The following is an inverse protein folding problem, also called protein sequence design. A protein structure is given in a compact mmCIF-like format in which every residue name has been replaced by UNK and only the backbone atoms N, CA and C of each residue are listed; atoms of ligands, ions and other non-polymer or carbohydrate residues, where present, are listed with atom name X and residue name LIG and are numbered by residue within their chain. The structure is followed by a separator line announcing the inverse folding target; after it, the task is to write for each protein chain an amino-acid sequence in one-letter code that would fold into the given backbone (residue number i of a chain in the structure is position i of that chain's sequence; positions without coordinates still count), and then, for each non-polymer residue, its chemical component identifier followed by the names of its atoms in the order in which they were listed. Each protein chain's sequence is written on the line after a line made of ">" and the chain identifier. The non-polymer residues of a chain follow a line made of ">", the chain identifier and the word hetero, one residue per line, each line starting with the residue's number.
data_IF_111037182247
#
_entry.id   IF_111037182247
#
_cell.length_a   1.000
_cell.length_b   1.000
_cell.length_c   1.000
_cell.angle_alpha   90.00
_cell.angle_beta   90.00
_cell.angle_gamma   90.00
#
_symmetry.space_group_name_H-M   'P 1'
#
loop_
_entity.id
_entity.type
_entity.pdbx_description
1 polymer ?
#
# COMPACT_ATOMS: atom_id res chain seq x y z
N UNK A 1 30.98 12.32 -2.74
CA UNK A 1 31.01 12.43 -0.79
C UNK A 1 30.41 11.10 -0.78
N UNK A 2 31.74 10.25 0.05
CA UNK A 2 31.52 8.66 0.39
C UNK A 2 30.97 8.66 1.74
N UNK A 3 30.07 9.30 2.04
CA UNK A 3 29.59 9.28 3.64
C UNK A 3 29.48 7.36 3.77
N UNK A 4 30.48 7.12 4.70
CA UNK A 4 30.92 5.79 5.11
C UNK A 4 28.96 4.96 5.98
N UNK A 5 28.22 4.60 5.06
CA UNK A 5 26.77 3.94 4.73
C UNK A 5 26.99 3.29 6.34
N UNK A 6 27.67 2.52 6.97
CA UNK A 6 27.97 2.12 8.14
C UNK A 6 27.57 2.32 9.12
N UNK A 7 28.39 4.03 9.37
CA UNK A 7 27.85 4.82 10.17
C UNK A 7 26.50 5.13 10.42
N UNK A 8 25.38 5.49 9.09
CA UNK A 8 24.48 5.54 9.56
C UNK A 8 23.56 4.96 10.62
N UNK A 9 23.77 5.20 11.09
CA UNK A 9 22.77 4.50 12.53
C UNK A 9 21.82 5.43 13.16
N UNK A 10 20.49 5.30 13.94
CA UNK A 10 19.66 5.67 14.19
C UNK A 10 19.23 4.74 15.68
N UNK A 11 19.69 5.58 17.06
CA UNK A 11 19.11 4.42 18.43
C UNK A 11 17.80 4.80 18.69
N UNK A 12 16.61 3.53 18.10
CA UNK A 12 15.18 3.48 18.36
C UNK A 12 14.84 3.08 20.18
N UNK A 13 14.16 3.68 21.03
CA UNK A 13 13.87 3.87 22.10
C UNK A 13 12.48 4.74 22.35
N UNK A 14 12.02 5.27 22.27
CA UNK A 14 10.64 6.29 22.00
C UNK A 14 9.48 5.35 22.53
N UNK A 15 9.36 3.94 22.42
CA UNK A 15 8.40 3.39 22.57
C UNK A 15 8.22 1.98 22.74
N UNK A 16 7.45 1.36 23.32
CA UNK A 16 7.10 0.07 23.29
C UNK A 16 6.18 -0.86 22.87
N UNK A 17 6.23 -1.94 22.76
CA UNK A 17 4.82 -3.12 22.19
C UNK A 17 5.29 -4.25 22.87
N UNK A 18 4.28 -3.86 24.29
CA UNK A 18 4.06 -4.81 25.08
C UNK A 18 2.91 -5.79 25.01
N UNK A 19 2.80 -6.83 25.52
CA UNK A 19 1.97 -8.06 25.44
C UNK A 19 0.58 -7.09 25.77
N UNK A 20 0.08 -6.11 27.06
CA UNK A 20 -0.14 -5.42 27.26
C UNK A 20 -1.30 -4.34 26.45
N UNK A 21 -0.52 -3.67 25.58
CA UNK A 21 -0.72 -3.06 24.57
C UNK A 21 -1.14 -3.11 23.24
N UNK A 22 -1.20 -4.67 22.76
CA UNK A 22 -1.40 -5.55 22.00
C UNK A 22 -2.70 -5.70 21.81
N UNK A 23 -3.95 -5.19 20.75
CA UNK A 23 -5.03 -5.81 20.68
C UNK A 23 -5.24 -7.46 19.99
N UNK A 24 -6.05 -7.99 20.43
CA UNK A 24 -6.23 -8.96 20.20
C UNK A 24 -6.85 -9.11 18.35
N UNK A 25 -7.64 -7.98 17.76
CA UNK A 25 -7.72 -8.05 16.86
C UNK A 25 -6.61 -7.21 15.84
N UNK A 26 -5.87 -7.45 14.55
CA UNK A 26 -5.04 -6.73 14.36
C UNK A 26 -5.26 -5.94 13.48
N UNK A 27 -6.63 -5.42 13.22
CA UNK A 27 -7.25 -4.38 12.35
C UNK A 27 -7.32 -3.49 13.30
N UNK A 28 -7.89 -3.79 14.48
CA UNK A 28 -7.78 -2.64 15.41
C UNK A 28 -6.83 -2.04 15.89
N UNK A 29 -5.41 -3.07 15.50
CA UNK A 29 -3.97 -2.67 16.49
C UNK A 29 -3.18 -1.58 15.07
N UNK A 30 -3.52 -2.26 13.74
CA UNK A 30 -3.72 -0.94 12.46
C UNK A 30 -4.15 0.01 12.46
N UNK A 31 -5.51 0.24 12.86
CA UNK A 31 -6.22 1.50 13.38
C UNK A 31 -5.50 2.49 13.96
N UNK A 32 -5.48 1.90 15.74
CA UNK A 32 -4.66 2.43 16.33
C UNK A 32 -3.23 3.28 15.65
N UNK A 33 -2.52 2.52 15.32
CA UNK A 33 -1.07 2.98 14.82
C UNK A 33 -1.07 4.09 13.70
N UNK A 34 -2.52 3.95 12.71
CA UNK A 34 -2.75 4.91 11.56
C UNK A 34 -3.08 5.73 12.13
N UNK A 35 -4.22 5.99 13.18
CA UNK A 35 -5.27 7.19 13.35
C UNK A 35 -3.69 8.15 14.26
N UNK A 36 -2.88 7.14 14.95
CA UNK A 36 -1.48 7.77 15.64
C UNK A 36 -1.00 8.86 14.53
N UNK A 37 -0.38 8.06 13.66
CA UNK A 37 0.78 8.36 12.53
C UNK A 37 -0.29 9.63 12.27
N UNK A 38 -1.40 9.46 11.69
CA UNK A 38 -1.98 10.55 11.36
C UNK A 38 -2.18 11.91 12.04
N UNK A 39 -2.49 11.61 13.41
CA UNK A 39 -3.02 12.59 14.65
C UNK A 39 -1.54 13.44 14.45
N UNK A 40 -0.60 13.15 14.40
CA UNK A 40 0.82 13.40 14.45
C UNK A 40 1.22 14.16 13.14
N UNK A 41 0.02 14.00 12.00
CA UNK A 41 0.18 14.45 10.60
C UNK A 41 1.30 14.50 9.83
N UNK A 42 2.34 13.01 10.27
CA UNK A 42 3.15 12.60 9.57
C UNK A 42 2.77 12.71 7.92
N UNK A 43 4.10 13.14 7.32
CA UNK A 43 4.05 13.34 5.42
C UNK A 43 3.45 12.14 5.42
N UNK A 44 2.48 11.98 4.17
CA UNK A 44 1.98 10.17 3.72
C UNK A 44 1.90 9.62 4.29
N UNK A 45 0.79 9.56 5.62
CA UNK A 45 1.03 8.51 6.66
C UNK A 45 0.19 7.27 5.56
N UNK A 46 -0.59 7.41 4.92
CA UNK A 46 -1.21 6.41 4.38
C UNK A 46 -0.52 5.78 2.85
N UNK A 47 0.95 6.05 2.58
CA UNK A 47 2.04 6.14 1.99
C UNK A 47 1.99 4.18 2.37
N UNK A 48 2.18 3.37 1.23
CA UNK A 48 2.62 2.09 1.70
C UNK A 48 3.14 1.47 0.27
N UNK A 49 4.38 0.33 0.41
CA UNK A 49 5.14 -0.42 -0.17
C UNK A 49 3.79 -1.58 -0.64
N UNK A 50 3.35 -1.74 -1.67
CA UNK A 50 3.05 -2.82 -2.39
C UNK A 50 4.05 -3.98 -2.92
N UNK A 51 4.19 -4.63 -2.35
CA UNK A 51 5.34 -5.99 -3.27
C UNK A 51 4.47 -7.22 -4.02
N UNK A 52 4.60 -7.50 -4.99
CA UNK A 52 4.09 -8.10 -6.05
C UNK A 52 5.02 -9.12 -6.33
N UNK A 53 4.99 -10.63 -7.19
CA UNK A 53 5.31 -11.48 -7.16
C UNK A 53 5.30 -11.71 -8.77
N UNK A 54 6.53 -11.47 -10.30
CA UNK A 54 5.92 -11.76 -11.23
C UNK A 54 5.04 -13.54 -11.39
N UNK A 55 5.34 -13.75 -12.74
CA UNK A 55 5.46 -15.57 -12.82
C UNK A 55 6.31 -16.04 -13.04
N UNK A 56 7.88 -15.50 -13.32
CA UNK A 56 8.82 -15.96 -13.35
C UNK A 56 9.38 -15.42 -11.83
N UNK A 57 8.82 -15.66 -10.62
CA UNK A 57 9.05 -15.56 -9.36
C UNK A 57 10.13 -14.45 -9.27
N UNK A 58 10.30 -13.19 -9.94
CA UNK A 58 10.49 -12.13 -9.31
C UNK A 58 10.40 -11.06 -8.57
N UNK A 59 10.39 -11.06 -7.58
CA UNK A 59 9.54 -9.90 -6.70
C UNK A 59 9.80 -8.30 -7.11
N UNK A 60 9.15 -7.62 -6.84
CA UNK A 60 9.02 -6.20 -7.25
C UNK A 60 8.36 -5.61 -6.42
N UNK A 61 8.20 -4.25 -6.21
CA UNK A 61 7.50 -3.23 -5.12
C UNK A 61 7.46 -1.87 -5.79
N UNK A 62 6.64 -1.23 -5.27
CA UNK A 62 6.80 0.38 -5.17
C UNK A 62 5.78 0.51 -4.35
N UNK A 63 5.68 2.37 -3.98
CA UNK A 63 4.63 2.75 -2.93
C UNK A 63 3.52 3.51 -4.01
N UNK A 64 2.22 2.91 -3.12
CA UNK A 64 0.96 3.77 -3.56
C UNK A 64 0.51 3.91 -2.37
N UNK A 65 -0.74 4.67 -2.61
CA UNK A 65 -1.52 5.05 -1.37
C UNK A 65 -2.69 4.22 -1.18
N UNK A 66 -3.06 3.96 0.42
CA UNK A 66 -4.21 3.62 1.14
C UNK A 66 -5.69 4.18 0.96
N UNK A 67 -6.26 3.48 0.57
CA UNK A 67 -7.47 4.74 0.06
C UNK A 67 -8.65 4.31 1.39
N UNK A 68 -8.96 3.27 1.81
CA UNK A 68 -9.16 2.24 2.53
C UNK A 68 -8.92 1.06 3.09
N UNK A 69 -9.54 1.17 4.53
CA UNK A 69 -9.70 -0.36 5.66
C UNK A 69 -10.32 -0.69 6.33
N UNK A 70 -10.57 -1.94 6.33
CA UNK A 70 -11.59 -2.72 6.93
C UNK A 70 -11.43 -3.79 7.33
N UNK A 71 -12.06 -4.30 7.93
CA UNK A 71 -11.58 -5.99 8.69
C UNK A 71 -11.90 -6.64 6.80
N UNK A 72 -12.58 -6.34 6.31
CA UNK A 72 -12.66 -6.88 4.61
C UNK A 72 -10.85 -6.67 3.95
N UNK A 73 -10.32 -6.19 4.76
CA UNK A 73 -9.23 -5.57 3.68
C UNK A 73 -8.28 -4.47 3.60
N UNK A 74 -7.45 -4.05 2.82
CA UNK A 74 -6.81 -3.06 2.63
C UNK A 74 -6.70 -2.15 0.77
N UNK A 75 -7.18 -1.26 0.87
CA UNK A 75 -7.78 -0.79 -0.53
C UNK A 75 -7.36 0.19 -1.24
N UNK A 76 -6.52 -0.38 -2.13
CA UNK A 76 -5.74 0.76 -3.19
C UNK A 76 -6.23 0.58 -4.85
N UNK A 77 -6.10 1.76 -5.51
CA UNK A 77 -6.18 1.97 -7.10
C UNK A 77 -5.10 1.84 -8.13
N UNK A 78 -5.41 1.35 -9.05
CA UNK A 78 -4.04 1.23 -9.71
C UNK A 78 -4.71 0.74 -11.17
N UNK A 79 -3.94 1.43 -12.65
CA UNK A 79 -4.29 0.53 -13.89
C UNK A 79 -4.10 -1.21 -13.86
N UNK A 80 -4.61 -1.82 -13.93
CA UNK A 80 -4.83 -2.90 -14.37
C UNK A 80 -3.85 -3.69 -15.47
N UNK A 81 -3.50 -3.11 -16.12
CA UNK A 81 -2.89 -3.59 -17.30
C UNK A 81 -1.35 -3.36 -17.69
N UNK A 82 -0.81 -2.30 -16.01
CA UNK A 82 0.21 -1.97 -15.34
C UNK A 82 1.23 -3.14 -15.04
N UNK A 83 2.11 -3.28 -14.76
CA UNK A 83 3.58 -4.26 -14.53
C UNK A 83 2.73 -4.82 -12.95
N UNK A 84 2.43 -4.36 -11.77
CA UNK A 84 1.80 -4.84 -11.30
C UNK A 84 0.68 -5.35 -11.26
N UNK A 85 -0.57 -4.55 -11.91
CA UNK A 85 -1.66 -4.96 -12.07
C UNK A 85 -1.63 -6.14 -13.18
N UNK A 86 -0.59 -6.81 -13.92
CA UNK A 86 -0.17 -8.23 -14.41
C UNK A 86 0.53 -9.02 -13.55
N UNK A 87 0.89 -9.02 -12.41
CA UNK A 87 1.82 -9.60 -11.50
C UNK A 87 0.31 -9.88 -11.05
N UNK A 88 -0.73 -9.20 -10.26
CA UNK A 88 -1.61 -9.70 -9.05
C UNK A 88 -2.47 -10.56 -10.23
N UNK A 89 -2.77 -10.23 -11.10
CA UNK A 89 -3.66 -11.37 -12.01
C UNK A 89 -2.48 -12.41 -12.35
N UNK A 90 -1.62 -13.04 -12.27
CA UNK A 90 -0.92 -14.60 -12.21
C UNK A 90 -0.60 -15.08 -10.89
N UNK A 91 -0.50 -13.73 -9.94
CA UNK A 91 -0.04 -14.22 -8.19
C UNK A 91 -0.70 -13.34 -7.54
N UNK A 92 -1.79 -13.69 -7.57
CA UNK A 92 -2.85 -12.91 -6.50
C UNK A 92 -2.25 -12.45 -4.71
N UNK A 93 -1.05 -13.08 -4.21
CA UNK A 93 -0.45 -12.66 -3.08
C UNK A 93 0.47 -11.61 -3.19
N UNK A 94 0.24 -10.73 -2.27
CA UNK A 94 1.10 -9.98 -2.33
C UNK A 94 1.14 -9.30 -0.53
N UNK A 95 2.10 -7.88 -0.41
CA UNK A 95 2.70 -7.77 0.50
C UNK A 95 2.35 -6.11 0.53
N UNK A 96 1.98 -5.62 1.84
CA UNK A 96 1.84 -3.94 2.04
C UNK A 96 2.70 -3.69 3.15
N UNK A 97 3.73 -2.87 3.11
CA UNK A 97 4.52 -2.64 4.05
C UNK A 97 4.53 -1.02 4.43
N UNK A 98 4.06 -0.66 5.80
CA UNK A 98 3.82 1.07 5.95
C UNK A 98 5.12 0.66 6.86
N UNK A 99 5.90 2.26 6.69
CA UNK A 99 6.83 2.87 7.73
C UNK A 99 6.99 4.39 7.90
N UNK A 100 6.58 3.94 9.30
CA UNK A 100 6.50 5.87 10.10
C UNK A 100 7.61 5.94 11.05
N UNK A 101 9.24 6.37 10.62
CA UNK A 101 10.65 6.62 10.88
C UNK A 101 9.99 7.54 12.10
N UNK A 102 8.94 8.49 12.33
CA UNK A 102 9.14 8.97 13.60
C UNK A 102 8.45 8.63 14.82
N UNK A 103 7.78 7.20 14.21
CA UNK A 103 7.23 6.73 15.70
C UNK A 103 7.82 5.53 15.59
N UNK A 104 9.16 5.17 15.26
CA UNK A 104 9.77 4.05 14.70
C UNK A 104 9.33 2.92 14.71
N UNK A 105 7.84 2.74 14.00
CA UNK A 105 7.11 1.52 13.24
C UNK A 105 7.55 1.61 11.77
N UNK A 106 6.89 -0.02 11.68
CA UNK A 106 6.77 -0.57 10.82
C UNK A 106 5.57 -1.75 11.05
N UNK A 107 4.62 -1.93 9.39
CA UNK A 107 3.58 -2.93 9.58
C UNK A 107 3.72 -3.56 8.58
N UNK A 108 3.92 -4.95 8.53
CA UNK A 108 3.76 -5.19 7.19
C UNK A 108 2.26 -6.51 7.42
N UNK A 109 1.65 -6.56 6.36
CA UNK A 109 0.70 -7.45 5.78
C UNK A 109 0.78 -8.05 4.88
N UNK A 110 0.75 -9.35 5.09
CA UNK A 110 0.15 -10.05 3.45
C UNK A 110 -0.73 -10.78 3.31
N UNK A 111 -0.84 -11.14 2.11
CA UNK A 111 -2.96 -11.77 1.87
C UNK A 111 -3.01 -12.00 0.81
N UNK A 112 -3.80 -12.44 0.07
CA UNK A 112 -4.64 -12.72 -1.15
C UNK A 112 -5.17 -10.96 -1.83
N UNK A 113 -5.36 -11.01 -3.51
CA UNK A 113 -5.65 -9.73 -4.07
C UNK A 113 -6.50 -10.05 -4.49
N UNK A 114 -7.63 -8.89 -4.30
CA UNK A 114 -8.86 -9.38 -5.35
C UNK A 114 -9.13 -8.06 -6.12
N UNK A 115 -9.51 -8.09 -6.85
CA UNK A 115 -10.31 -6.71 -7.56
C UNK A 115 -12.03 -6.07 -7.20
N UNK A 116 -11.82 -5.15 -6.70
CA UNK A 116 -12.86 -4.28 -6.24
C UNK A 116 -14.25 -4.54 -7.01
N UNK A 117 -15.35 -4.35 -6.53
CA UNK A 117 -16.51 -4.68 -7.96
C UNK A 117 -16.56 -3.06 -8.34
N UNK A 118 -16.81 -2.96 -9.54
CA UNK A 118 -16.82 -2.27 -10.31
C UNK A 118 -17.79 -0.92 -9.93
N UNK A 119 -18.88 -0.95 -9.08
CA UNK A 119 -19.49 -0.15 -8.60
C UNK A 119 -18.35 1.18 -7.58
N UNK A 120 -17.86 0.03 -6.67
CA UNK A 120 -16.95 0.87 -5.49
C UNK A 120 -15.92 1.32 -6.60
N UNK A 121 -15.05 0.99 -7.68
CA UNK A 121 -14.18 1.63 -8.44
C UNK A 121 -14.68 2.74 -9.44
N UNK A 122 -15.99 2.76 -9.27
CA UNK A 122 -16.33 4.08 -10.25
C UNK A 122 -16.48 5.31 -9.26
N UNK A 123 -17.12 4.74 -8.24
CA UNK A 123 -17.34 5.39 -6.85
C UNK A 123 -16.21 6.62 -6.79
N UNK A 124 -15.22 5.78 -6.53
CA UNK A 124 -13.78 6.23 -5.98
C UNK A 124 -13.62 6.98 -7.20
N UNK A 125 -13.45 6.87 -8.32
CA UNK A 125 -12.90 7.35 -9.79
C UNK A 125 -13.48 8.62 -9.63
N UNK A 126 -14.99 8.49 -9.67
CA UNK A 126 -15.42 10.21 -9.42
C UNK A 126 -15.27 11.14 -8.74
N UNK A 127 -14.69 10.64 -7.24
CA UNK A 127 -14.51 11.55 -6.02
C UNK A 127 -13.01 12.21 -6.70
N UNK A 128 -12.23 11.52 -7.26
CA UNK A 128 -10.73 12.28 -7.93
C UNK A 128 -11.14 12.96 -8.50
N UNK A 129 -10.19 14.44 -8.55
CA UNK A 129 -9.84 15.57 -9.24
C UNK A 129 -10.02 15.10 -11.10
N UNK A 130 -10.27 16.06 -11.35
CA UNK A 130 -10.63 16.24 -13.32
C UNK A 130 -8.87 15.16 -13.60
N UNK A 131 -8.06 16.13 -13.27
CA UNK A 131 -7.19 15.62 -14.06
C UNK A 131 -6.35 14.47 -13.40
N UNK A 132 -6.88 14.03 -12.46
CA UNK A 132 -5.93 12.90 -12.35
C UNK A 132 -6.79 11.57 -12.86
N UNK A 133 -8.19 12.02 -13.07
CA UNK A 133 -9.07 10.92 -14.19
C UNK A 133 -8.81 11.06 -15.17
N UNK A 134 -7.93 12.26 -15.88
CA UNK A 134 -8.01 12.28 -17.13
C UNK A 134 -6.54 11.29 -17.09
N UNK A 135 -5.70 11.34 -16.75
CA UNK A 135 -4.01 10.82 -16.50
C UNK A 135 -4.55 9.21 -16.13
N UNK A 136 -5.43 8.82 -15.40
CA UNK A 136 -5.75 7.83 -15.62
C UNK A 136 -6.44 7.17 -16.62
N UNK A 137 -6.93 7.43 -17.69
CA UNK A 137 -7.26 7.12 -18.74
C UNK A 137 -6.68 7.06 -19.75
N UNK A 138 -5.73 7.87 -19.72
CA UNK A 138 -4.93 7.94 -20.80
C UNK A 138 -3.05 7.27 -20.60
N UNK A 139 -2.90 7.32 -19.55
CA UNK A 139 -1.65 6.70 -19.85
C UNK A 139 -1.28 5.53 -19.19
N UNK A 140 -0.50 4.81 -20.34
CA UNK A 140 -0.44 3.52 -20.88
C UNK A 140 0.42 3.00 -19.49
N UNK A 141 0.00 3.26 -18.12
CA UNK A 141 0.92 2.76 -17.24
C UNK A 141 1.92 1.29 -16.87
N UNK A 142 3.22 1.74 -17.17
CA UNK A 142 4.13 0.44 -17.00
C UNK A 142 4.44 0.28 -18.31
N UNK A 143 4.48 1.06 -19.18
CA UNK A 143 4.79 0.81 -20.69
C UNK A 143 6.05 1.56 -21.16
N UNK A 144 6.94 1.31 -22.05
CA UNK A 144 7.34 2.42 -23.04
C UNK A 144 6.80 3.48 -23.38
N UNK A 145 7.30 4.91 -23.22
CA UNK A 145 6.72 6.07 -23.93
C UNK A 145 8.04 6.79 -24.66
N UNK A 146 7.80 7.72 -25.51
CA UNK A 146 9.17 8.26 -25.98
C UNK A 146 9.36 9.63 -25.43
N UNK A 147 8.64 10.28 -24.86
CA UNK A 147 9.10 10.96 -23.82
C UNK A 147 7.47 12.06 -23.22
N UNK A 148 8.18 12.71 -22.16
CA UNK A 148 7.04 13.14 -21.03
C UNK A 148 5.59 14.11 -21.84
N UNK A 149 6.45 14.76 -23.18
CA UNK A 149 5.39 15.65 -23.71
C UNK A 149 4.25 14.59 -24.27
N UNK A 150 4.79 13.44 -25.17
CA UNK A 150 3.78 12.59 -25.81
C UNK A 150 2.56 12.20 -24.53
N UNK A 151 2.97 12.29 -23.40
CA UNK A 151 1.75 12.25 -22.36
C UNK A 151 0.64 13.57 -21.93
N UNK A 152 1.29 14.80 -21.78
CA UNK A 152 0.92 15.67 -22.44
C UNK A 152 -0.13 15.91 -23.34
N UNK A 153 0.52 15.33 -24.65
CA UNK A 153 -0.11 15.34 -25.78
C UNK A 153 -1.42 14.54 -25.75
N UNK A 154 -1.31 13.55 -25.11
CA UNK A 154 -2.31 12.33 -24.47
C UNK A 154 -3.48 12.83 -24.02
N UNK A 155 -3.14 13.86 -22.78
CA UNK A 155 -4.19 14.10 -22.15
C UNK A 155 -5.07 15.44 -22.83
N UNK A 156 -4.14 16.42 -23.68
CA UNK A 156 -4.74 16.98 -24.19
C UNK A 156 -6.08 17.06 -25.23
N UNK A 157 -5.43 15.85 -26.16
CA UNK A 157 -6.33 15.49 -27.31
C UNK A 157 -7.71 14.72 -26.54
N UNK A 158 -7.61 13.85 -25.42
CA UNK A 158 -8.16 13.26 -24.72
C UNK A 158 -9.42 14.51 -23.75
N UNK A 159 -8.63 15.55 -23.28
CA UNK A 159 -9.97 16.74 -22.86
C UNK A 159 -10.44 17.38 -24.23
N UNK A 160 -9.80 17.38 -25.31
CA UNK A 160 -10.27 17.61 -26.30
C UNK A 160 -11.79 17.23 -26.96
N UNK A 161 -11.50 15.83 -26.94
CA UNK A 161 -12.62 14.68 -27.30
C UNK A 161 -13.69 14.29 -26.41
N UNK A 162 -13.44 14.68 -24.94
CA UNK A 162 -14.36 14.29 -24.46
C UNK A 162 -14.85 15.15 -23.15
N UNK A 163 -13.79 16.57 -23.47
CA UNK A 163 -13.96 17.09 -21.92
C UNK A 163 -13.73 16.92 -20.73
N UNK A 164 -15.15 17.07 -19.67
CA UNK A 164 -15.01 16.91 -18.32
C UNK A 164 -16.04 15.72 -18.12
N UNK A 165 -16.75 14.94 -18.98
CA UNK A 165 -17.60 13.97 -18.64
C UNK A 165 -16.76 13.13 -19.34
N UNK A 166 -16.78 12.11 -18.48
CA UNK A 166 -16.53 10.97 -18.95
C UNK A 166 -16.20 9.21 -18.00
N UNK A 167 -16.09 8.16 -18.41
CA UNK A 167 -16.52 6.82 -17.65
C UNK A 167 -15.11 6.51 -17.16
N UNK A 168 -15.07 5.91 -16.01
CA UNK A 168 -14.16 5.14 -15.85
C UNK A 168 -13.43 3.73 -16.85
N UNK A 169 -12.22 4.09 -17.23
CA UNK A 169 -12.10 3.14 -18.25
C UNK A 169 -11.61 1.70 -17.72
N UNK A 170 -12.33 0.44 -18.04
CA UNK A 170 -12.29 -0.77 -17.82
C UNK A 170 -11.18 -1.08 -16.91
N UNK A 171 -9.87 -0.85 -18.13
CA UNK A 171 -8.09 -0.98 -17.16
C UNK A 171 -7.82 -0.66 -16.22
N UNK A 172 -8.97 0.26 -15.27
CA UNK A 172 -8.79 1.10 -14.50
C UNK A 172 -9.22 1.07 -13.07
N UNK A 173 -9.00 0.33 -11.87
CA UNK A 173 -9.67 0.12 -10.93
C UNK A 173 -9.11 0.10 -9.58
N UNK A 174 -10.13 -0.41 -8.51
CA UNK A 174 -9.70 -0.90 -7.05
C UNK A 174 -9.20 -2.29 -7.25
N UNK A 175 -8.13 -2.31 -6.33
CA UNK A 175 -8.02 -4.02 -5.56
C UNK A 175 -8.16 -4.03 -4.14
N UNK A 176 -8.30 -5.02 -3.60
CA UNK A 176 -8.24 -4.92 -1.68
C UNK A 176 -7.46 -6.24 -1.63
N UNK A 177 -6.52 -6.45 -0.83
CA UNK A 177 -5.70 -7.06 -0.15
C UNK A 177 -6.75 -7.75 1.03
N UNK A 178 -7.21 -8.66 1.28
CA UNK A 178 -7.50 -9.55 2.24
C UNK A 178 -6.22 -10.15 2.84
N UNK A 179 -5.99 -9.78 4.05
CA UNK A 179 -5.05 -10.26 4.80
C UNK A 179 -5.20 -11.61 5.39
N UNK A 180 -4.18 -12.73 5.28
CA UNK A 180 -3.96 -13.77 6.78
C UNK A 180 -2.46 -13.45 7.57
N UNK A 181 -1.98 -12.83 6.84
CA UNK A 181 -0.52 -11.89 8.27
C UNK A 181 -0.14 -10.37 8.46
N UNK A 182 -0.15 -10.01 9.72
CA UNK A 182 0.29 -9.37 10.01
C UNK A 182 1.33 -9.03 10.86
N UNK A 183 2.10 -8.22 10.43
CA UNK A 183 3.61 -7.87 11.72
C UNK A 183 3.32 -6.37 11.91
N UNK A 184 3.47 -5.94 13.25
CA UNK A 184 3.97 -5.00 13.71
C UNK A 184 5.30 -4.80 14.28
N UNK A 185 5.45 -3.98 14.02
CA UNK A 185 7.46 -3.80 14.75
C UNK A 185 7.57 -2.41 15.22
N UNK A 186 8.10 -2.13 16.50
CA UNK A 186 8.17 -1.42 16.92
C UNK A 186 10.10 -1.23 17.44
N UNK A 187 10.81 0.21 16.97
CA UNK A 187 12.16 0.06 17.03
C UNK A 187 12.06 -0.12 18.64
N UNK A 188 13.20 -0.65 19.14
CA UNK A 188 14.26 -0.23 20.16
C UNK A 188 15.35 -0.31 20.64
N UNK A 189 16.43 -0.01 21.67
CA UNK A 189 17.62 0.45 22.19
C UNK A 189 17.96 -1.13 21.51
N UNK A 190 19.32 -0.91 21.26
CA UNK A 190 20.39 -2.11 21.20
C UNK A 190 19.63 -3.11 20.07
N UNK A 191 18.66 -2.53 19.14
CA UNK A 191 18.18 -3.65 18.24
C UNK A 191 17.04 -4.49 18.45
N UNK A 192 16.96 -4.93 19.86
CA UNK A 192 15.89 -5.77 20.25
C UNK A 192 14.66 -4.91 20.13
N UNK A 193 14.38 -5.10 19.17
CA UNK A 193 12.84 -4.61 18.43
C UNK A 193 11.62 -5.54 19.24
N UNK A 194 11.05 -5.20 19.46
CA UNK A 194 9.02 -5.58 19.69
C UNK A 194 8.81 -5.89 18.50
N UNK A 195 8.40 -7.46 18.27
CA UNK A 195 7.44 -7.93 17.30
C UNK A 195 6.69 -8.85 17.29
N UNK A 196 5.38 -8.28 16.48
CA UNK A 196 4.05 -9.49 17.11
C UNK A 196 3.44 -9.67 15.38
N UNK A 197 3.40 -10.78 15.55
CA UNK A 197 2.98 -11.44 14.18
C UNK A 197 1.55 -11.88 14.92
N UNK A 198 0.51 -11.57 13.91
CA UNK A 198 -0.48 -12.42 13.69
C UNK A 198 -0.74 -12.89 12.21
N UNK A 199 -1.13 -14.21 12.83
CA UNK A 199 -1.64 -15.24 11.78
C UNK A 199 -3.41 -15.59 11.74
N UNK A 200 -4.18 -15.57 10.21
CA UNK A 200 -5.36 -15.87 10.44
C UNK A 200 -5.46 -17.59 10.22
N UNK A 201 -5.80 -18.43 11.70
CA UNK A 201 -6.27 -19.75 11.90
C UNK A 201 -7.36 -19.91 12.17
N UNK A 202 -7.98 -20.94 11.27
CA UNK A 202 -9.68 -21.34 11.47
C UNK A 202 -10.74 -19.78 11.48
N UNK A 203 -10.30 -19.42 10.60
CA UNK A 203 -11.27 -17.92 11.16
C UNK A 203 -10.96 -17.13 12.11
N UNK A 204 -9.94 -17.59 13.38
CA UNK A 204 -9.32 -16.27 14.08
C UNK A 204 -7.70 -16.26 14.31
N UNK A 205 -7.74 -15.04 14.76
CA UNK A 205 -6.51 -14.08 14.60
C UNK A 205 -5.58 -15.08 15.96
N UNK A 206 -4.53 -15.36 15.80
CA UNK A 206 -3.60 -15.64 17.06
C UNK A 206 -2.18 -14.70 16.85
N UNK A 207 -1.67 -14.39 17.70
CA UNK A 207 -0.57 -13.64 17.99
C UNK A 207 0.59 -14.32 18.32
N UNK A 208 1.51 -13.85 18.09
CA UNK A 208 3.13 -14.59 18.57
C UNK A 208 3.94 -13.71 18.93
N UNK A 209 5.13 -13.10 19.65
CA UNK A 209 5.80 -12.60 19.37
C UNK A 209 6.93 -13.07 19.23
N UNK A 210 7.96 -12.68 18.09
CA UNK A 210 9.05 -12.83 17.35
C UNK A 210 10.24 -11.98 18.13
N UNK A 211 11.38 -13.14 17.82
CA UNK A 211 12.54 -12.46 17.90
C UNK A 211 13.03 -11.52 17.33
N UNK A 212 13.94 -10.40 17.58
CA UNK A 212 14.39 -9.18 16.45
C UNK A 212 15.03 -9.34 15.39
#
# INVERSE_FOLDING_TARGET
>A
MNKDIKKLRHEYGQRSLTRSEINSNPFTQFRIWFEEAVKMQLPDANAMTLATVSPDNRPSARILLLKDFSEKGFCFFTNYQSRKGKDIDKNAYGALVFFWPELERQIRIEGKITKLKAEDSNQYFFERPIGSRMAASVSPQSTEIENRESLIEMMNQFENEHGTIFNRPDFWGGYQLQPDLFEFWQGRENRLNDRIEYTLENKKWKHRRLAP
#
